data_IF_651229093860
#
_entry.id   IF_651229093860
#
_cell.length_a   1.000
_cell.length_b   1.000
_cell.length_c   1.000
_cell.angle_alpha   90.00
_cell.angle_beta   90.00
_cell.angle_gamma   90.00
#
_symmetry.space_group_name_H-M   'P 1'
#
loop_
_entity.id
_entity.type
_entity.pdbx_description
1 polymer ?
#
# COMPACT_ATOMS: atom_id res chain seq x y z
N UNK A 1 -26.09 -3.00 -10.17
CA UNK A 1 -25.42 -2.25 -11.28
C UNK A 1 -24.60 -2.21 -10.31
N UNK A 2 -24.34 -1.64 -9.56
CA UNK A 2 -22.71 -0.70 -9.01
C UNK A 2 -21.93 -1.97 -8.28
N UNK A 3 -22.68 -3.17 -8.41
CA UNK A 3 -21.61 -4.24 -8.32
C UNK A 3 -20.46 -4.71 -9.98
N UNK A 4 -20.95 -4.46 -10.86
CA UNK A 4 -20.72 -4.54 -12.51
C UNK A 4 -19.43 -3.03 -12.45
N UNK A 5 -19.89 -1.82 -12.12
CA UNK A 5 -19.10 -0.91 -12.13
C UNK A 5 -17.48 -1.31 -11.27
N UNK A 6 -18.03 -1.41 -10.10
CA UNK A 6 -17.05 -2.13 -9.37
C UNK A 6 -16.20 -3.08 -9.70
N UNK A 7 -16.87 -4.07 -9.99
CA UNK A 7 -15.54 -5.72 -10.64
C UNK A 7 -14.92 -4.84 -11.76
N UNK A 8 -15.33 -3.87 -12.60
CA UNK A 8 -14.52 -3.00 -13.72
C UNK A 8 -13.76 -2.39 -12.97
N UNK A 9 -13.65 -1.52 -11.77
CA UNK A 9 -13.08 -0.71 -11.46
C UNK A 9 -11.88 -1.33 -10.71
N UNK A 10 -11.95 -2.39 -10.58
CA UNK A 10 -10.78 -3.89 -9.89
C UNK A 10 -10.43 -4.16 -10.92
N UNK A 11 -10.55 -4.50 -12.48
CA UNK A 11 -9.97 -5.23 -13.32
C UNK A 11 -8.96 -3.83 -13.61
N UNK A 12 -9.00 -2.55 -13.40
CA UNK A 12 -8.80 -1.63 -13.82
C UNK A 12 -7.27 -1.24 -12.73
N UNK A 13 -7.53 -1.27 -11.48
CA UNK A 13 -6.58 -1.64 -11.05
C UNK A 13 -5.62 -2.35 -10.81
N UNK A 14 -6.02 -3.79 -11.18
CA UNK A 14 -5.02 -4.34 -11.14
C UNK A 14 -4.00 -4.52 -12.63
N UNK A 15 -5.04 -4.01 -13.83
CA UNK A 15 -3.84 -3.70 -14.88
C UNK A 15 -3.06 -2.82 -14.45
N UNK A 16 -3.26 -1.63 -14.10
CA UNK A 16 -2.39 -0.28 -13.29
C UNK A 16 -1.56 -0.78 -12.48
N UNK A 17 -1.46 -1.95 -11.63
CA UNK A 17 -0.89 -2.66 -10.65
C UNK A 17 0.64 -2.96 -11.28
N UNK A 18 0.27 -4.13 -12.70
CA UNK A 18 0.87 -4.47 -13.64
C UNK A 18 1.96 -3.68 -14.09
N UNK A 19 1.03 -2.25 -14.52
CA UNK A 19 2.23 -1.31 -15.45
C UNK A 19 2.97 -0.37 -14.18
N UNK A 20 2.42 -0.27 -13.12
CA UNK A 20 3.30 0.01 -11.99
C UNK A 20 4.89 -0.95 -11.38
N UNK A 21 4.17 -2.09 -11.61
CA UNK A 21 5.55 -2.79 -11.31
C UNK A 21 6.53 -3.15 -12.14
N UNK A 22 5.61 -3.12 -13.87
CA UNK A 22 6.98 -2.56 -14.94
C UNK A 22 7.47 -1.61 -15.08
N UNK A 23 7.35 -0.49 -13.70
CA UNK A 23 8.21 0.94 -14.17
C UNK A 23 8.89 0.55 -12.88
N UNK A 24 8.76 0.12 -11.91
CA UNK A 24 9.31 -0.50 -10.84
C UNK A 24 10.41 -1.43 -11.08
N UNK A 25 10.83 -2.61 -11.49
CA UNK A 25 11.52 -3.44 -12.17
C UNK A 25 12.41 -2.71 -13.19
N UNK A 26 12.08 -1.95 -14.33
CA UNK A 26 12.73 -0.81 -14.88
C UNK A 26 13.66 -0.09 -14.27
N UNK A 27 13.55 0.21 -12.73
CA UNK A 27 13.90 1.64 -11.88
C UNK A 27 13.64 2.74 -13.08
N UNK A 28 12.67 2.84 -13.55
CA UNK A 28 11.61 4.28 -13.75
C UNK A 28 10.95 5.00 -12.72
N UNK A 29 11.41 5.10 -11.98
CA UNK A 29 10.82 5.77 -10.93
C UNK A 29 10.18 7.29 -10.61
N UNK A 30 10.35 8.18 -11.39
CA UNK A 30 10.25 9.31 -11.82
C UNK A 30 9.13 9.14 -12.74
N UNK A 31 9.19 8.04 -13.37
CA UNK A 31 7.60 7.88 -14.43
C UNK A 31 6.26 6.99 -13.41
N UNK A 32 6.53 6.19 -12.33
CA UNK A 32 6.05 5.80 -11.59
C UNK A 32 5.61 6.95 -11.13
N UNK A 33 6.29 8.03 -10.03
CA UNK A 33 5.96 9.17 -9.32
C UNK A 33 5.24 10.17 -10.02
N UNK A 34 5.39 10.20 -11.37
CA UNK A 34 4.76 11.29 -12.08
C UNK A 34 2.95 10.84 -12.56
N UNK A 35 2.67 9.31 -12.79
CA UNK A 35 1.82 8.46 -12.80
C UNK A 35 0.91 8.48 -11.80
N UNK A 36 1.30 8.45 -10.29
CA UNK A 36 0.91 8.41 -9.44
C UNK A 36 0.47 10.06 -9.06
N UNK A 37 1.20 10.84 -8.98
CA UNK A 37 1.17 12.08 -8.25
C UNK A 37 0.19 12.67 -8.99
N UNK A 38 0.74 12.93 -10.39
CA UNK A 38 -0.42 13.57 -11.60
C UNK A 38 -1.40 13.14 -11.54
N UNK A 39 -2.12 11.76 -11.27
CA UNK A 39 -3.23 10.83 -11.80
C UNK A 39 -4.02 11.49 -10.14
N UNK A 40 -3.40 11.58 -8.93
CA UNK A 40 -3.90 11.88 -7.65
C UNK A 40 -4.50 13.15 -7.65
N UNK A 41 -2.99 14.06 -8.08
CA UNK A 41 -3.86 15.48 -8.04
C UNK A 41 -4.95 15.95 -9.05
N UNK A 42 -4.78 15.04 -10.59
CA UNK A 42 -5.91 15.38 -11.32
C UNK A 42 -7.07 14.73 -11.02
N UNK A 43 -6.76 13.49 -10.47
CA UNK A 43 -8.35 13.20 -9.80
C UNK A 43 -9.08 13.84 -8.51
N UNK A 44 -8.03 14.30 -7.44
CA UNK A 44 -9.13 15.15 -6.97
C UNK A 44 -9.53 16.43 -7.29
N UNK A 45 -8.82 17.26 -8.38
CA UNK A 45 -9.90 18.18 -9.02
C UNK A 45 -11.42 17.63 -9.40
N UNK A 46 -11.26 16.69 -10.05
CA UNK A 46 -12.86 16.11 -10.70
C UNK A 46 -13.64 15.57 -9.76
N UNK A 47 -13.03 14.91 -8.31
CA UNK A 47 -13.62 14.05 -7.27
C UNK A 47 -14.31 15.19 -6.48
N UNK A 48 -13.54 16.14 -5.79
CA UNK A 48 -14.02 17.25 -5.01
C UNK A 48 -15.53 17.36 -5.83
N UNK A 49 -15.37 18.37 -6.85
CA UNK A 49 -16.98 18.40 -7.70
C UNK A 49 -18.16 17.52 -7.87
N UNK A 50 -17.65 16.15 -7.99
CA UNK A 50 -18.58 15.56 -8.39
C UNK A 50 -19.14 14.79 -6.64
N UNK A 51 -18.33 14.73 -5.73
CA UNK A 51 -18.60 14.62 -4.31
C UNK A 51 -20.37 15.76 -4.08
N UNK A 52 -19.83 17.04 -4.05
CA UNK A 52 -20.18 18.55 -3.89
C UNK A 52 -21.79 18.15 -4.21
N UNK A 53 -21.62 17.50 -5.83
CA UNK A 53 -23.07 17.42 -6.92
C UNK A 53 -23.89 16.35 -6.51
N UNK A 54 -23.09 15.26 -6.64
CA UNK A 54 -23.86 14.00 -6.29
C UNK A 54 -24.09 13.26 -5.18
N UNK A 55 -23.34 13.85 -3.95
CA UNK A 55 -22.68 13.28 -2.60
C UNK A 55 -22.75 11.78 -2.36
N UNK A 56 -23.76 10.73 -1.67
CA UNK A 56 -23.50 9.29 -1.83
C UNK A 56 -23.33 8.61 -3.61
N UNK A 57 -24.24 9.07 -4.55
CA UNK A 57 -24.24 8.42 -5.20
C UNK A 57 -23.43 8.72 -6.20
N UNK A 58 -21.94 9.65 -6.24
CA UNK A 58 -21.18 9.88 -6.45
C UNK A 58 -20.19 8.97 -6.07
N UNK A 59 -20.35 8.13 -5.09
CA UNK A 59 -19.36 6.93 -4.66
C UNK A 59 -18.74 6.60 -5.39
N UNK A 60 -19.66 5.23 -6.26
CA UNK A 60 -19.52 4.37 -7.03
C UNK A 60 -18.82 4.72 -8.73
N UNK A 61 -19.24 5.74 -9.30
CA UNK A 61 -18.61 6.98 -10.64
C UNK A 61 -17.47 7.25 -10.27
N UNK A 62 -17.12 7.80 -9.13
CA UNK A 62 -16.09 8.50 -8.65
C UNK A 62 -14.78 7.67 -8.30
N UNK A 63 -14.90 6.21 -8.00
CA UNK A 63 -13.67 4.88 -7.65
C UNK A 63 -13.73 4.57 -9.09
N UNK A 64 -14.78 4.15 -10.30
CA UNK A 64 -14.34 3.88 -11.66
C UNK A 64 -13.58 5.07 -12.00
N UNK A 65 -13.74 6.50 -12.05
CA UNK A 65 -13.21 7.18 -12.76
C UNK A 65 -11.70 7.74 -12.13
N UNK A 66 -11.91 7.64 -11.18
CA UNK A 66 -10.44 7.47 -10.66
C UNK A 66 -9.28 6.84 -10.81
N UNK A 67 -9.98 5.56 -10.97
CA UNK A 67 -8.92 4.27 -11.24
C UNK A 67 -8.69 4.33 -13.06
N UNK A 68 -9.68 4.54 -13.36
CA UNK A 68 -9.70 4.66 -15.09
C UNK A 68 -8.50 5.72 -15.70
N UNK A 69 -8.82 7.25 -14.46
CA UNK A 69 -7.60 7.91 -15.05
C UNK A 69 -6.59 7.40 -14.48
N UNK A 70 -6.12 7.09 -13.01
CA UNK A 70 -4.56 6.61 -12.78
C UNK A 70 -4.28 5.35 -14.21
N UNK A 71 -5.21 4.20 -14.13
CA UNK A 71 -5.04 3.57 -15.43
C UNK A 71 -4.19 3.94 -17.22
N UNK A 72 -5.11 4.98 -17.42
CA UNK A 72 -4.58 5.81 -18.47
C UNK A 72 -3.31 6.29 -18.03
N UNK A 73 -3.32 7.08 -17.08
CA UNK A 73 -1.70 7.75 -16.90
C UNK A 73 -0.41 6.86 -16.66
N UNK A 74 -0.74 5.57 -16.03
CA UNK A 74 0.37 4.41 -15.68
C UNK A 74 0.28 4.14 -17.28
N UNK A 75 -0.59 3.67 -17.90
CA UNK A 75 -0.45 3.40 -19.41
C UNK A 75 0.33 4.34 -19.88
N UNK A 76 0.40 5.25 -20.43
CA UNK A 76 1.23 6.52 -20.96
C UNK A 76 2.49 6.29 -20.31
N UNK A 77 2.23 6.50 -19.57
CA UNK A 77 4.16 6.30 -18.50
C UNK A 77 4.47 5.14 -19.08
N UNK A 78 4.38 4.19 -18.98
CA UNK A 78 4.69 2.64 -18.91
C UNK A 78 5.03 2.58 -21.01
N UNK A 79 4.31 3.27 -21.26
CA UNK A 79 4.60 2.82 -23.13
C UNK A 79 5.92 3.99 -23.40
N UNK A 80 6.48 4.90 -22.74
CA UNK A 80 7.63 5.61 -22.64
C UNK A 80 8.60 4.89 -22.60
N UNK A 81 8.98 3.65 -21.60
CA UNK A 81 9.80 2.49 -21.40
C UNK A 81 10.21 2.04 -22.72
N UNK A 82 11.51 2.04 -23.57
CA UNK A 82 11.63 1.07 -24.58
C UNK A 82 12.44 -0.43 -23.89
N UNK A 83 11.14 -1.03 -24.38
CA UNK A 83 11.66 -2.35 -24.16
C UNK A 83 12.30 -2.91 -24.84
N UNK A 84 13.65 -3.89 -24.75
CA UNK A 84 14.08 -5.05 -25.98
C UNK A 84 13.02 -5.35 -26.14
N UNK A 85 13.21 -5.92 -27.30
CA UNK A 85 12.15 -7.45 -27.69
C UNK A 85 13.21 -8.21 -28.06
N UNK A 86 13.02 -9.30 -26.91
CA UNK A 86 13.55 -10.48 -26.96
C UNK A 86 12.23 -11.44 -27.95
N UNK A 87 12.67 -12.46 -28.40
CA UNK A 87 12.24 -13.90 -28.67
C UNK A 87 11.76 -14.73 -27.66
N UNK A 88 10.65 -14.25 -27.25
CA UNK A 88 9.79 -14.87 -25.72
C UNK A 88 9.08 -16.36 -26.32
N UNK A 89 10.11 -17.65 -26.20
CA UNK A 89 9.61 -19.02 -26.41
C UNK A 89 8.38 -18.98 -25.58
N UNK A 90 7.28 -20.12 -25.91
CA UNK A 90 6.17 -20.20 -25.07
C UNK A 90 6.53 -20.96 -24.21
N UNK A 91 8.00 -21.84 -24.13
CA UNK A 91 8.11 -22.48 -22.66
C UNK A 91 8.73 -21.95 -21.92
N UNK A 92 9.41 -20.51 -21.83
CA UNK A 92 10.18 -19.64 -21.11
C UNK A 92 8.70 -18.90 -20.60
N UNK A 93 7.75 -18.82 -21.07
CA UNK A 93 6.08 -18.17 -20.88
C UNK A 93 5.99 -19.26 -19.56
N UNK A 94 5.31 -20.38 -19.74
CA UNK A 94 5.13 -21.23 -18.95
C UNK A 94 5.82 -21.43 -17.79
N UNK A 95 7.40 -21.48 -17.88
CA UNK A 95 8.38 -21.69 -16.66
C UNK A 95 8.67 -20.52 -15.82
N UNK A 96 8.28 -19.27 -16.09
CA UNK A 96 8.71 -17.88 -15.51
C UNK A 96 7.42 -17.47 -14.96
N UNK A 97 5.83 -17.69 -15.86
CA UNK A 97 4.48 -17.60 -15.43
C UNK A 97 4.30 -18.31 -13.85
N UNK A 98 4.76 -19.98 -14.29
CA UNK A 98 4.66 -21.03 -13.27
C UNK A 98 5.45 -20.37 -11.59
N UNK A 99 6.43 -19.37 -11.63
CA UNK A 99 7.35 -19.00 -10.95
C UNK A 99 6.44 -17.98 -10.12
N UNK A 100 6.17 -17.38 -11.06
CA UNK A 100 5.58 -15.91 -10.72
C UNK A 100 3.65 -16.10 -10.01
N UNK A 101 3.07 -17.09 -10.49
CA UNK A 101 1.77 -17.66 -9.81
C UNK A 101 1.66 -18.02 -8.47
N UNK A 102 3.01 -19.14 -8.39
CA UNK A 102 3.30 -19.81 -7.07
C UNK A 102 3.88 -18.63 -6.09
N UNK A 103 4.31 -17.65 -6.37
CA UNK A 103 4.89 -16.45 -5.44
C UNK A 103 3.33 -15.93 -5.48
N UNK A 104 3.19 -15.44 -6.12
CA UNK A 104 1.72 -14.68 -6.01
C UNK A 104 0.52 -15.15 -4.76
N UNK A 105 0.33 -17.16 -5.38
CA UNK A 105 -0.42 -17.00 -4.52
C UNK A 105 -0.44 -17.18 -2.76
N UNK A 106 1.09 -17.56 -2.98
CA UNK A 106 1.93 -17.12 -1.56
C UNK A 106 1.81 -15.81 -0.82
N UNK A 107 1.31 -14.97 -1.96
CA UNK A 107 1.45 -13.09 -1.25
C UNK A 107 0.34 -13.58 -0.94
N UNK A 108 -0.21 -13.69 -1.86
CA UNK A 108 -2.00 -13.64 -1.57
C UNK A 108 -2.34 -14.30 -0.42
N UNK A 109 -1.80 -15.20 -0.08
CA UNK A 109 -2.08 -16.37 0.97
C UNK A 109 -2.12 -15.76 2.65
N UNK A 110 -0.53 -15.18 2.37
CA UNK A 110 -0.10 -14.28 3.36
C UNK A 110 -1.47 -13.21 3.72
N UNK A 111 -1.17 -12.59 2.74
CA UNK A 111 -2.42 -11.23 2.62
C UNK A 111 -3.66 -11.59 3.63
N UNK A 112 -4.31 -12.54 3.03
CA UNK A 112 -5.63 -13.25 3.33
C UNK A 112 -5.45 -14.14 5.12
N UNK A 113 -4.24 -14.28 5.18
CA UNK A 113 -3.91 -14.86 7.15
C UNK A 113 -4.01 -13.34 7.46
N UNK A 114 -3.20 -12.13 7.17
CA UNK A 114 -3.14 -10.51 7.78
C UNK A 114 -4.76 -10.28 8.10
N UNK A 115 -5.22 -10.49 6.90
CA UNK A 115 -7.11 -9.81 6.47
C UNK A 115 -7.71 -11.10 8.29
N UNK A 116 -7.73 -12.00 7.86
CA UNK A 116 -8.30 -12.80 8.87
C UNK A 116 -7.84 -12.98 10.89
N UNK A 117 -6.80 -12.45 10.78
CA UNK A 117 -6.28 -12.02 12.11
C UNK A 117 -6.53 -10.58 12.55
N UNK A 118 -6.68 -9.77 11.64
CA UNK A 118 -7.50 -8.46 11.97
C UNK A 118 -8.67 -8.68 12.02
N UNK A 119 -9.23 -9.13 11.30
CA UNK A 119 -11.13 -9.58 11.60
C UNK A 119 -11.00 -10.52 12.71
N UNK A 120 -10.59 -11.44 13.39
CA UNK A 120 -11.11 -12.06 14.49
C UNK A 120 -10.56 -11.22 15.69
N UNK A 121 -9.72 -10.11 15.77
CA UNK A 121 -9.20 -8.97 16.86
C UNK A 121 -10.68 -7.97 16.97
N UNK A 122 -11.12 -7.65 15.84
CA UNK A 122 -12.12 -6.70 15.08
C UNK A 122 -13.56 -7.52 16.47
N UNK A 123 -13.61 -9.03 16.04
CA UNK A 123 -14.43 -9.95 16.38
C UNK A 123 -13.99 -9.72 18.18
N UNK A 124 -13.30 -10.24 18.27
CA UNK A 124 -13.12 -10.41 19.94
C UNK A 124 -13.37 -8.78 20.66
N UNK A 125 -12.93 -7.42 20.12
CA UNK A 125 -13.29 -6.63 20.87
C UNK A 125 -14.60 -6.15 20.57
N UNK A 126 -15.66 -6.65 19.76
CA UNK A 126 -17.12 -6.34 19.64
C UNK A 126 -17.66 -7.26 20.77
N UNK A 127 -17.25 -8.45 21.13
CA UNK A 127 -17.61 -9.20 22.14
C UNK A 127 -17.16 -9.02 23.06
N UNK A 128 -16.32 -8.67 23.58
CA UNK A 128 -15.47 -8.31 25.13
C UNK A 128 -15.62 -6.62 25.49
N UNK A 129 -16.06 -5.86 24.07
CA UNK A 129 -16.30 -4.35 24.39
C UNK A 129 -17.67 -4.06 23.93
N UNK A 130 -18.00 -2.65 23.28
CA UNK A 130 -18.60 -2.34 22.29
C UNK A 130 -18.27 -2.62 20.70
N UNK A 131 -19.14 -1.78 19.71
CA UNK A 131 -19.23 -1.61 18.36
C UNK A 131 -18.73 0.06 18.45
N UNK A 132 -18.76 0.42 19.51
CA UNK A 132 -18.10 1.76 19.80
C UNK A 132 -16.61 1.61 19.99
N UNK A 133 -16.29 0.22 20.51
CA UNK A 133 -14.59 0.00 20.61
C UNK A 133 -14.07 -0.43 19.44
N UNK A 134 -14.51 -1.12 18.95
CA UNK A 134 -14.04 -1.34 16.97
C UNK A 134 -14.12 -0.57 16.14
N UNK A 135 -14.98 0.77 16.52
CA UNK A 135 -14.53 2.11 15.93
C UNK A 135 -13.71 3.15 16.36
N UNK A 136 -13.21 3.13 17.73
CA UNK A 136 -11.72 3.41 18.16
C UNK A 136 -10.85 2.97 17.90
N UNK A 137 -10.54 1.55 18.20
CA UNK A 137 -9.21 0.50 17.54
C UNK A 137 -9.23 0.66 15.72
N UNK A 138 -10.76 0.65 14.72
CA UNK A 138 -9.75 1.07 13.46
C UNK A 138 -9.47 2.40 13.56
N UNK A 139 -9.63 3.21 13.68
CA UNK A 139 -9.61 4.38 13.47
C UNK A 139 -8.29 4.92 14.29
N UNK A 140 -7.38 4.31 15.34
CA UNK A 140 -6.68 4.56 15.23
C UNK A 140 -5.47 3.64 15.02
N UNK A 141 -5.73 2.13 14.26
CA UNK A 141 -5.01 1.61 13.86
C UNK A 141 -4.32 1.75 12.15
N UNK A 142 -5.59 2.90 11.56
CA UNK A 142 -5.74 3.17 10.19
C UNK A 142 -5.11 4.40 10.39
N UNK A 143 -5.11 4.98 11.29
CA UNK A 143 -3.64 6.53 11.99
C UNK A 143 -2.49 5.94 11.54
N UNK A 144 -2.34 4.47 12.40
CA UNK A 144 -0.76 3.76 12.15
C UNK A 144 0.01 3.59 11.42
N UNK A 145 -1.58 2.68 10.76
CA UNK A 145 -0.70 1.82 9.77
C UNK A 145 -1.13 2.70 7.80
N UNK A 146 -1.33 4.23 8.14
CA UNK A 146 -1.71 4.63 6.97
C UNK A 146 -0.13 5.86 7.09
N UNK A 147 0.02 6.33 8.06
CA UNK A 147 1.45 6.88 8.11
C UNK A 147 2.68 6.23 8.23
N UNK A 148 2.82 5.56 9.25
CA UNK A 148 3.87 4.69 9.31
C UNK A 148 3.97 3.72 7.90
N UNK A 149 3.07 3.07 7.51
CA UNK A 149 3.07 1.79 6.13
C UNK A 149 3.43 3.09 5.36
N UNK A 150 3.32 3.98 4.87
CA UNK A 150 3.53 4.99 3.62
C UNK A 150 5.45 4.72 3.68
N UNK A 151 5.73 4.72 4.81
CA UNK A 151 7.54 4.71 4.87
C UNK A 151 7.74 3.64 4.65
N UNK A 152 7.18 2.56 5.01
CA UNK A 152 7.48 0.99 4.21
C UNK A 152 7.24 1.11 2.67
N UNK A 153 6.25 1.16 2.60
CA UNK A 153 5.84 1.46 0.79
C UNK A 153 7.05 2.00 0.09
N UNK A 154 7.37 2.85 0.54
CA UNK A 154 8.71 4.48 -0.11
C UNK A 154 9.52 3.48 -0.52
N UNK A 155 10.13 2.79 0.99
CA UNK A 155 10.91 1.97 1.07
C UNK A 155 11.03 0.59 0.02
N UNK A 156 10.02 -0.25 -0.15
CA UNK A 156 9.81 -1.49 -0.66
C UNK A 156 9.48 -1.17 -2.33
N UNK A 157 9.36 0.09 -2.89
CA UNK A 157 9.51 0.46 -3.84
C UNK A 157 11.03 0.27 -4.75
N UNK A 158 12.12 0.64 -4.11
CA UNK A 158 13.37 0.65 -4.37
C UNK A 158 14.08 -0.65 -3.71
N UNK A 159 13.49 -1.04 -2.71
CA UNK A 159 14.44 -2.10 -1.98
C UNK A 159 13.90 -3.38 -2.93
N UNK A 160 12.85 -3.94 -2.92
CA UNK A 160 12.68 -5.43 -3.48
C UNK A 160 13.20 -5.44 -5.28
N UNK A 161 13.49 -4.50 -5.84
CA UNK A 161 14.38 -4.17 -7.64
C UNK A 161 15.60 -4.58 -7.19
N UNK A 162 15.76 -3.84 -6.04
CA UNK A 162 17.90 -4.05 -5.90
C UNK A 162 17.99 -5.60 -5.56
N UNK A 163 17.16 -6.14 -4.44
CA UNK A 163 17.11 -7.22 -3.80
C UNK A 163 17.38 -8.19 -4.77
N UNK A 164 16.50 -7.98 -5.74
CA UNK A 164 16.13 -9.14 -6.81
C UNK A 164 17.27 -9.49 -7.78
N UNK A 165 18.27 -7.94 -8.04
CA UNK A 165 18.84 -8.15 -8.94
C UNK A 165 20.33 -8.38 -8.41
N UNK A 166 20.58 -8.74 -7.25
CA UNK A 166 21.38 -9.46 -6.49
C UNK A 166 21.15 -10.77 -6.09
N UNK A 167 20.25 -11.23 -6.21
CA UNK A 167 19.14 -13.02 -5.32
C UNK A 167 20.37 -13.67 -5.61
N UNK A 168 21.98 -14.08 -6.59
CA UNK A 168 22.49 -15.25 -7.13
C UNK A 168 23.30 -14.96 -6.18
N UNK A 169 24.13 -13.88 -5.51
CA UNK A 169 25.11 -13.25 -4.56
C UNK A 169 24.95 -13.24 -3.49
N UNK A 170 25.12 -14.47 -2.36
CA UNK A 170 24.65 -14.12 -1.27
C UNK A 170 25.23 -13.54 -0.30
N UNK A 171 26.35 -13.38 -0.49
CA UNK A 171 27.27 -11.84 0.37
C UNK A 171 26.65 -10.61 0.77
N UNK A 172 26.13 -10.15 -1.15
CA UNK A 172 25.81 -9.00 -1.19
C UNK A 172 24.31 -9.10 -1.31
N UNK A 173 23.80 -10.26 -0.88
CA UNK A 173 21.95 -10.15 -0.63
C UNK A 173 22.07 -10.36 0.98
N UNK A 174 22.63 -10.47 1.62
CA UNK A 174 23.25 -10.18 2.74
C UNK A 174 23.42 -9.11 3.55
N UNK A 175 24.32 -8.04 2.89
CA UNK A 175 24.69 -7.29 2.99
C UNK A 175 23.56 -6.33 3.07
N UNK A 176 23.11 -6.07 1.57
CA UNK A 176 21.47 -5.84 1.23
C UNK A 176 20.44 -5.58 2.41
N UNK A 177 20.21 -6.10 2.98
CA UNK A 177 19.79 -7.39 4.13
C UNK A 177 19.66 -6.39 5.41
N UNK A 178 21.04 -6.56 5.76
CA UNK A 178 21.18 -5.84 7.03
C UNK A 178 21.34 -4.04 6.58
N UNK A 179 21.89 -3.35 5.80
CA UNK A 179 22.12 -2.09 5.47
C UNK A 179 20.62 -1.58 4.92
N UNK A 180 19.54 -2.74 4.90
CA UNK A 180 17.99 -1.99 4.63
C UNK A 180 17.41 -2.17 6.40
N UNK A 181 18.02 -3.25 6.75
CA UNK A 181 17.23 -3.18 8.82
C UNK A 181 18.02 -1.85 9.04
N UNK A 182 19.54 -1.72 8.97
CA UNK A 182 19.73 0.00 9.80
C UNK A 182 19.65 1.33 9.49
N UNK A 183 18.77 1.14 7.69
CA UNK A 183 18.12 2.34 7.18
C UNK A 183 16.97 2.64 7.48
N UNK A 184 15.92 1.34 7.85
CA UNK A 184 14.70 1.53 8.49
C UNK A 184 14.49 1.58 9.73
N UNK A 185 15.07 0.88 10.47
CA UNK A 185 15.62 1.68 12.42
C UNK A 185 15.71 2.97 12.38
N UNK A 186 16.97 3.58 11.65
CA UNK A 186 17.07 4.59 11.91
C UNK A 186 15.92 5.93 10.71
N UNK A 187 15.30 5.43 9.84
CA UNK A 187 14.03 6.63 9.57
C UNK A 187 13.29 6.38 10.85
N UNK A 188 12.61 4.86 10.93
CA UNK A 188 11.81 4.74 11.53
C UNK A 188 11.41 5.50 12.98
N UNK A 189 13.05 4.88 13.95
CA UNK A 189 12.62 5.31 15.08
C UNK A 189 12.36 6.59 15.43
N UNK A 190 12.91 7.88 14.87
CA UNK A 190 12.51 9.04 15.00
C UNK A 190 11.17 9.44 14.71
N UNK A 191 10.54 8.44 13.67
CA UNK A 191 8.74 8.94 13.44
C UNK A 191 8.30 8.50 14.32
N UNK A 192 8.88 7.01 14.64
CA UNK A 192 8.00 6.29 15.97
C UNK A 192 7.55 7.28 17.19
N UNK A 193 9.24 7.63 17.14
CA UNK A 193 8.89 8.54 18.94
C UNK A 193 8.21 9.84 18.48
N UNK A 194 8.47 10.60 17.70
CA UNK A 194 8.01 12.10 17.19
C UNK A 194 6.14 11.54 17.41
N UNK A 195 5.63 10.49 16.69
CA UNK A 195 4.77 10.30 16.17
C UNK A 195 3.74 9.77 18.40
N UNK A 196 4.48 9.13 18.76
CA UNK A 196 4.41 8.75 19.99
C UNK A 196 4.29 10.34 21.19
N UNK A 197 4.92 11.23 20.92
CA UNK A 197 5.14 12.25 21.60
C UNK A 197 4.39 13.49 21.30
N UNK A 198 3.26 13.11 19.95
CA UNK A 198 2.27 14.01 19.45
C UNK A 198 0.87 13.15 18.35
N UNK A 199 0.72 12.02 19.30
CA UNK A 199 -0.40 11.13 19.08
C UNK A 199 -1.66 11.79 19.44
N UNK A 200 -1.63 12.55 20.62
CA UNK A 200 -3.19 13.20 21.25
C UNK A 200 -3.13 14.59 20.22
N UNK A 201 -2.29 15.05 19.63
CA UNK A 201 -2.56 16.12 18.58
C UNK A 201 -2.73 15.34 17.27
N UNK A 202 -2.18 14.49 16.35
CA UNK A 202 -2.76 13.63 15.42
C UNK A 202 -4.09 12.99 15.12
N UNK A 203 -4.54 12.82 16.47
CA UNK A 203 -6.23 11.99 16.98
C UNK A 203 -7.12 13.53 16.90
N UNK A 204 -7.01 14.33 17.70
CA UNK A 204 -7.68 15.74 17.48
C UNK A 204 -7.83 16.15 15.97
N UNK A 205 -6.41 16.20 15.32
CA UNK A 205 -6.46 17.09 14.06
C UNK A 205 -7.16 16.32 13.18
N UNK A 206 -6.91 14.89 13.02
CA UNK A 206 -6.88 14.33 12.05
C UNK A 206 -8.54 13.71 12.45
N UNK A 207 -9.35 13.18 13.30
CA UNK A 207 -10.39 13.01 13.39
C UNK A 207 -11.52 13.99 14.44
N UNK A 208 -10.89 14.05 15.78
CA UNK A 208 -11.83 14.96 16.79
C UNK A 208 -11.69 14.10 17.95
N UNK A 209 -11.71 15.24 19.47
CA UNK A 209 -11.62 14.80 20.83
C UNK A 209 -12.48 13.32 20.71
N UNK A 210 -13.48 12.99 20.53
CA UNK A 210 -14.20 12.10 20.71
C UNK A 210 -13.39 10.67 20.59
N UNK A 211 -12.54 10.89 19.65
CA UNK A 211 -11.48 10.13 19.60
C UNK A 211 -10.13 9.68 20.08
N UNK A 212 -9.76 10.55 21.07
CA UNK A 212 -8.62 10.51 22.47
C UNK A 212 -8.58 9.01 22.70
N UNK A 213 -9.57 8.60 23.62
CA UNK A 213 -9.66 6.79 24.09
C UNK A 213 -8.41 5.72 23.52
N UNK A 214 -8.34 6.19 22.09
CA UNK A 214 -7.70 5.14 20.97
C UNK A 214 -6.13 5.48 21.69
N UNK A 215 -5.73 6.56 22.18
CA UNK A 215 -4.28 6.76 22.30
C UNK A 215 -3.70 5.68 23.07
N UNK A 216 -4.17 5.27 24.00
CA UNK A 216 -3.57 3.78 24.73
C UNK A 216 -3.24 2.99 23.91
N UNK A 217 -4.14 2.56 22.71
CA UNK A 217 -3.99 1.33 22.08
C UNK A 217 -2.94 1.78 20.75
N UNK A 218 -2.86 2.96 20.54
CA UNK A 218 -1.70 3.44 19.46
C UNK A 218 -0.58 3.88 20.51
N UNK A 219 -0.04 3.77 21.33
CA UNK A 219 1.22 3.31 21.84
C UNK A 219 1.59 2.24 21.68
N UNK A 220 1.18 1.20 22.04
CA UNK A 220 1.12 -0.17 21.89
C UNK A 220 1.33 -0.55 20.08
N UNK A 221 0.76 -0.35 19.47
CA UNK A 221 0.49 -0.42 18.11
C UNK A 221 2.00 0.23 17.27
N UNK A 222 2.18 1.75 17.89
CA UNK A 222 3.43 2.41 17.35
C UNK A 222 4.59 1.18 18.13
N UNK A 223 4.45 0.93 19.22
CA UNK A 223 5.60 -0.32 19.80
C UNK A 223 5.97 -1.61 18.61
N UNK A 224 4.79 -1.80 18.56
CA UNK A 224 4.73 -3.07 17.27
C UNK A 224 5.22 -2.63 16.26
N UNK A 225 4.95 -1.48 15.91
CA UNK A 225 5.69 -0.84 14.42
C UNK A 225 7.52 -0.71 14.41
N UNK A 226 7.87 -0.65 15.45
CA UNK A 226 9.47 -1.03 15.69
C UNK A 226 9.64 -2.15 15.67
N UNK A 227 9.11 -3.31 16.41
CA UNK A 227 9.05 -5.06 15.94
C UNK A 227 9.03 -5.35 14.15
N UNK A 228 7.84 -4.65 13.56
CA UNK A 228 7.64 -4.68 12.33
C UNK A 228 8.67 -4.35 11.79
N UNK A 229 9.23 -3.28 11.68
CA UNK A 229 10.30 -2.97 10.69
C UNK A 229 11.30 -3.60 11.35
N UNK A 230 11.94 -4.55 12.23
CA UNK A 230 12.70 -5.54 12.23
C UNK A 230 12.88 -6.40 11.88
N UNK A 231 11.57 -6.85 10.97
CA UNK A 231 10.88 -8.17 10.68
C UNK A 231 10.97 -7.92 9.12
N UNK A 232 10.73 -6.69 8.65
CA UNK A 232 11.06 -5.92 7.49
C UNK A 232 12.17 -6.28 6.31
#
# INVERSE_FOLDING_TARGET
FAFIILSFSVLLMQLTSGQNALMQGMRKYRYLAKANVVGNAVGLIFIIPLYYFWKIDAIVPVLLFSNALIFILSYIYARKIKIEKEEITITDIKVEGRDMLKMGVLISLQGMLAILASYFIRIFISRMGSIDDVGLFNAGFTIVNTYVGLVFTAMATDYYPRLSAIASDNDSFVRAINQQAEISLLLLAPIIIAFIAYIRVAVVVLYSTKFIPTEGMMYWAMAAMFFKAMAW
#
